data_IF_351621650105
#
_entry.id   IF_351621650105
#
_cell.length_a   1.000
_cell.length_b   1.000
_cell.length_c   1.000
_cell.angle_alpha   90.00
_cell.angle_beta   90.00
_cell.angle_gamma   90.00
#
_symmetry.space_group_name_H-M   'P 1'
#
loop_
_entity.id
_entity.type
_entity.pdbx_description
1 polymer ?
#
# COMPACT_ATOMS: atom_id res chain seq x y z
N UNK A 1 24.17 -30.52 -12.02
CA UNK A 1 24.82 -30.89 -11.78
C UNK A 1 24.70 -31.04 -9.53
N UNK A 2 24.48 -31.76 -8.84
CA UNK A 2 24.13 -31.38 -7.57
C UNK A 2 24.87 -30.53 -6.59
N UNK A 3 24.99 -29.38 -6.64
CA UNK A 3 26.38 -28.65 -5.84
C UNK A 3 25.66 -28.38 -4.63
N UNK A 4 24.81 -28.56 -4.45
CA UNK A 4 24.33 -28.14 -2.84
C UNK A 4 24.35 -29.32 -1.73
N UNK A 5 24.89 -30.34 -2.23
CA UNK A 5 25.41 -31.66 -1.37
C UNK A 5 26.68 -30.95 -0.95
N UNK A 6 27.65 -30.38 -1.70
CA UNK A 6 28.76 -30.23 -1.34
C UNK A 6 29.18 -29.20 -0.36
N UNK A 7 27.95 -27.83 -0.59
CA UNK A 7 27.77 -26.63 0.39
C UNK A 7 27.44 -27.39 1.57
N UNK A 8 26.76 -28.08 1.55
CA UNK A 8 25.96 -28.53 2.71
C UNK A 8 27.15 -28.90 3.79
N UNK A 9 27.89 -29.95 2.97
CA UNK A 9 29.33 -30.91 3.82
C UNK A 9 30.12 -29.84 4.13
N UNK A 10 30.33 -28.76 3.44
CA UNK A 10 31.28 -27.85 4.02
C UNK A 10 30.49 -26.78 5.15
N UNK A 11 29.85 -26.63 4.77
CA UNK A 11 29.02 -25.90 5.98
C UNK A 11 29.12 -26.10 7.72
N UNK A 12 28.06 -27.36 7.32
CA UNK A 12 28.41 -27.91 8.86
C UNK A 12 29.92 -28.70 9.43
N UNK A 13 30.98 -28.58 8.70
CA UNK A 13 32.41 -28.52 9.18
C UNK A 13 32.85 -27.74 9.33
N UNK A 14 32.18 -26.07 9.32
CA UNK A 14 32.50 -24.45 9.41
C UNK A 14 32.05 -24.00 10.79
N UNK A 15 32.43 -23.16 11.15
CA UNK A 15 31.74 -21.89 11.95
C UNK A 15 31.47 -21.09 10.98
N UNK A 16 31.04 -21.40 9.97
CA UNK A 16 30.35 -20.07 8.81
C UNK A 16 28.95 -20.15 9.05
N UNK A 17 27.91 -18.85 9.36
CA UNK A 17 26.95 -18.62 9.73
C UNK A 17 26.03 -18.41 8.00
N UNK A 18 26.71 -18.36 7.07
CA UNK A 18 26.14 -18.48 5.55
C UNK A 18 26.85 -19.25 4.85
N UNK A 19 25.84 -20.04 4.19
CA UNK A 19 26.41 -20.54 3.03
C UNK A 19 25.98 -20.24 1.47
N UNK A 20 26.36 -19.89 0.17
CA UNK A 20 26.67 -18.98 -0.82
C UNK A 20 26.82 -20.34 -1.93
N UNK A 21 25.88 -20.70 -2.54
CA UNK A 21 25.69 -21.84 -3.54
C UNK A 21 25.04 -20.53 -5.05
N UNK A 22 26.41 -20.72 -6.02
CA UNK A 22 26.03 -19.86 -7.47
C UNK A 22 26.69 -19.94 -8.37
N UNK A 23 25.94 -19.76 -9.87
CA UNK A 23 26.41 -20.27 -10.88
C UNK A 23 27.03 -19.18 -11.39
N UNK A 24 27.13 -17.92 -10.96
CA UNK A 24 27.60 -16.73 -11.90
C UNK A 24 26.81 -15.66 -11.67
N UNK A 25 25.03 -16.12 -12.58
CA UNK A 25 23.87 -15.61 -12.08
C UNK A 25 23.19 -15.36 -10.50
N UNK A 26 22.73 -16.69 -10.66
CA UNK A 26 21.81 -17.02 -9.18
C UNK A 26 22.47 -16.94 -8.10
N UNK A 27 21.93 -16.35 -7.47
CA UNK A 27 23.20 -16.87 -6.01
C UNK A 27 21.89 -16.57 -4.88
N UNK A 28 21.96 -17.97 -4.31
CA UNK A 28 21.67 -18.32 -3.08
C UNK A 28 22.34 -18.77 -1.46
N UNK A 29 21.26 -17.62 -0.47
CA UNK A 29 21.90 -17.62 0.56
C UNK A 29 21.10 -18.50 1.66
N UNK A 30 22.14 -19.48 2.10
CA UNK A 30 21.47 -20.32 3.10
C UNK A 30 22.20 -20.20 4.44
N UNK A 31 21.33 -20.59 5.47
CA UNK A 31 21.82 -20.37 6.86
C UNK A 31 21.53 -21.68 7.59
N UNK A 32 21.20 -21.28 9.27
CA UNK A 32 20.98 -22.49 9.93
C UNK A 32 19.88 -22.31 10.71
N UNK A 33 18.63 -21.89 10.51
CA UNK A 33 17.74 -21.38 11.11
C UNK A 33 17.22 -22.75 11.81
N UNK A 34 17.37 -23.87 11.51
CA UNK A 34 16.05 -25.26 11.68
C UNK A 34 16.84 -25.76 12.79
N UNK A 35 18.44 -26.10 12.29
CA UNK A 35 19.06 -27.02 12.80
C UNK A 35 20.42 -26.34 12.83
N UNK A 36 20.90 -25.74 14.37
CA UNK A 36 22.54 -25.73 14.66
C UNK A 36 23.48 -26.20 13.76
N UNK A 37 24.29 -25.37 13.06
CA UNK A 37 25.17 -26.00 12.61
C UNK A 37 24.76 -27.02 11.39
N UNK A 38 23.71 -26.87 10.73
CA UNK A 38 23.87 -27.90 9.86
C UNK A 38 22.37 -26.48 8.56
N UNK A 39 22.81 -26.91 7.16
CA UNK A 39 22.82 -25.99 6.44
C UNK A 39 20.75 -26.06 5.95
N UNK A 40 20.08 -24.99 6.03
CA UNK A 40 18.77 -25.36 5.55
C UNK A 40 18.73 -25.65 4.28
N UNK A 41 17.85 -26.72 3.91
CA UNK A 41 17.33 -27.12 2.62
C UNK A 41 16.61 -25.70 1.49
N UNK A 42 16.37 -25.01 2.27
CA UNK A 42 15.82 -24.05 1.21
C UNK A 42 16.41 -22.78 1.54
N UNK A 43 17.17 -21.88 0.22
CA UNK A 43 17.82 -20.78 0.63
C UNK A 43 16.73 -19.44 1.25
N UNK A 44 17.19 -18.43 2.11
CA UNK A 44 16.01 -17.81 2.78
C UNK A 44 15.97 -16.56 1.34
N UNK A 45 17.32 -16.40 1.15
CA UNK A 45 17.22 -15.36 -0.07
C UNK A 45 18.04 -15.52 -1.18
N UNK A 46 17.43 -15.80 -2.46
CA UNK A 46 17.81 -15.98 -3.85
C UNK A 46 17.86 -14.79 -4.96
N UNK A 47 18.43 -15.05 -5.84
CA UNK A 47 18.93 -13.43 -6.40
C UNK A 47 19.12 -14.11 -8.13
N UNK A 48 18.67 -13.29 -9.18
CA UNK A 48 19.13 -13.30 -10.26
C UNK A 48 20.11 -12.47 -10.73
N UNK A 49 21.43 -12.29 -11.13
CA UNK A 49 22.01 -10.96 -10.91
C UNK A 49 21.35 -10.18 -12.58
N UNK A 50 20.24 -11.15 -13.45
CA UNK A 50 19.59 -10.36 -14.66
C UNK A 50 18.33 -9.94 -14.50
N UNK A 51 17.52 -10.00 -13.10
CA UNK A 51 16.31 -9.33 -12.71
C UNK A 51 16.83 -9.26 -11.25
N UNK A 52 17.37 -8.24 -11.04
CA UNK A 52 17.65 -7.48 -9.97
C UNK A 52 16.57 -6.39 -9.51
N UNK A 53 15.77 -7.03 -8.42
CA UNK A 53 14.25 -5.71 -7.95
C UNK A 53 15.25 -5.04 -6.46
N UNK A 54 15.36 -3.74 -6.51
CA UNK A 54 15.58 -2.62 -5.86
C UNK A 54 15.73 -3.19 -4.29
N UNK A 55 14.16 -3.62 -3.49
CA UNK A 55 14.45 -4.59 -2.67
C UNK A 55 15.63 -5.34 -2.28
N UNK A 56 16.00 -6.17 -3.30
CA UNK A 56 16.91 -7.38 -3.14
C UNK A 56 18.36 -6.55 -3.32
N UNK A 57 18.64 -5.45 -3.92
CA UNK A 57 19.54 -4.83 -3.83
C UNK A 57 19.74 -4.27 -2.15
N UNK A 58 18.68 -3.51 -1.74
CA UNK A 58 18.55 -3.01 -0.35
C UNK A 58 18.88 -4.85 0.66
N UNK A 59 18.89 -6.13 0.66
CA UNK A 59 18.91 -6.86 1.32
C UNK A 59 20.28 -7.29 1.13
N UNK A 60 21.03 -6.75 -0.38
CA UNK A 60 22.38 -6.91 -0.38
C UNK A 60 23.61 -6.38 0.59
N UNK A 61 22.87 -4.97 0.44
CA UNK A 61 24.28 -4.20 1.02
C UNK A 61 24.00 -4.71 2.76
N UNK A 62 23.24 -5.23 3.39
CA UNK A 62 23.50 -5.82 4.60
C UNK A 62 24.80 -6.44 4.39
N UNK A 63 25.19 -7.35 3.58
CA UNK A 63 26.15 -8.51 3.46
C UNK A 63 27.81 -7.82 3.13
N UNK A 64 27.30 -6.49 2.90
CA UNK A 64 28.61 -5.93 2.73
C UNK A 64 29.29 -5.12 3.75
N UNK A 65 30.76 -5.13 3.98
CA UNK A 65 31.71 -5.77 5.00
C UNK A 65 31.04 -4.25 5.83
N UNK A 66 30.86 -2.99 5.63
CA UNK A 66 30.89 -1.76 6.23
C UNK A 66 29.19 -1.76 7.03
N UNK A 67 28.15 -2.97 6.85
CA UNK A 67 26.91 -2.83 7.15
C UNK A 67 26.43 -4.28 7.94
N UNK A 68 27.30 -4.96 7.83
CA UNK A 68 27.47 -6.36 8.26
C UNK A 68 27.24 -6.92 9.63
N UNK A 69 25.75 -7.15 10.06
CA UNK A 69 25.39 -7.03 11.56
C UNK A 69 25.10 -8.62 11.47
N UNK A 70 25.40 -9.52 12.07
CA UNK A 70 24.90 -11.08 12.18
C UNK A 70 23.84 -11.52 12.78
N UNK A 71 23.71 -11.00 13.90
CA UNK A 71 21.97 -10.63 14.21
C UNK A 71 21.23 -10.52 13.34
N UNK A 72 21.11 -8.91 13.20
CA UNK A 72 20.32 -8.71 12.01
C UNK A 72 19.65 -9.55 10.80
N UNK A 73 20.75 -9.98 10.26
CA UNK A 73 21.19 -10.59 8.96
C UNK A 73 20.45 -12.26 9.47
N UNK A 74 20.64 -12.75 10.57
CA UNK A 74 19.69 -14.20 10.91
C UNK A 74 18.25 -13.66 11.13
N UNK A 75 18.07 -12.28 11.91
CA UNK A 75 16.38 -12.40 12.32
C UNK A 75 15.58 -11.79 10.61
N UNK A 76 16.49 -11.25 9.79
CA UNK A 76 16.17 -10.84 8.55
C UNK A 76 15.48 -12.07 7.57
N UNK A 77 16.92 -12.93 7.93
CA UNK A 77 16.73 -14.12 7.21
C UNK A 77 15.70 -15.21 7.55
N UNK A 78 15.24 -14.90 8.75
CA UNK A 78 13.97 -15.87 8.96
C UNK A 78 12.70 -15.24 8.48
N UNK A 79 12.86 -13.74 8.72
CA UNK A 79 11.87 -13.16 8.03
C UNK A 79 11.42 -13.21 6.01
N UNK A 80 12.45 -13.17 5.61
CA UNK A 80 12.77 -13.57 4.34
C UNK A 80 12.70 -14.93 3.92
N UNK A 81 12.79 -16.27 4.54
CA UNK A 81 12.37 -17.24 4.47
C UNK A 81 10.62 -17.37 4.37
N UNK A 82 10.05 -17.06 6.03
CA UNK A 82 8.87 -17.14 5.64
C UNK A 82 7.88 -16.40 4.73
N UNK A 83 8.34 -15.08 4.55
CA UNK A 83 7.64 -14.21 3.10
C UNK A 83 7.89 -14.80 1.77
N UNK A 84 9.06 -15.58 1.83
CA UNK A 84 8.81 -16.63 0.43
C UNK A 84 8.01 -17.62 0.59
N UNK A 85 8.02 -18.15 1.30
CA UNK A 85 6.91 -19.29 1.39
C UNK A 85 5.39 -19.29 2.00
N UNK A 86 5.09 -17.52 2.56
CA UNK A 86 3.99 -17.08 2.37
C UNK A 86 3.38 -17.12 0.85
N UNK A 87 4.52 -16.15 0.46
CA UNK A 87 4.03 -15.96 -1.72
C UNK A 87 4.20 -16.83 -2.25
N UNK A 88 4.83 -18.22 -1.54
CA UNK A 88 4.07 -19.34 -2.88
C UNK A 88 3.06 -19.89 -2.31
N UNK A 89 2.82 -20.04 -1.17
CA UNK A 89 1.72 -20.59 -0.46
C UNK A 89 0.02 -19.75 -1.30
N UNK A 90 0.71 -18.43 -1.44
CA UNK A 90 -0.78 -17.43 -1.96
C UNK A 90 -0.49 -17.45 -3.57
N UNK A 91 0.77 -17.69 -3.67
CA UNK A 91 0.08 -17.84 -5.42
C UNK A 91 -0.43 -19.28 -6.12
N UNK A 92 0.31 -20.29 -4.82
CA UNK A 92 -1.04 -21.95 -5.25
C UNK A 92 -2.27 -21.47 -5.02
N UNK A 93 -2.38 -20.42 -4.31
CA UNK A 93 -4.29 -20.55 -3.38
C UNK A 93 -4.76 -19.26 -4.66
N UNK A 94 -3.78 -18.32 -5.54
CA UNK A 94 -4.45 -18.20 -6.99
C UNK A 94 -4.84 -18.69 -7.62
N UNK A 95 -3.79 -20.12 -7.90
CA UNK A 95 -3.75 -21.06 -9.24
C UNK A 95 -4.75 -21.70 -9.06
N UNK A 96 -4.69 -22.75 -7.66
CA UNK A 96 -5.80 -23.82 -7.23
C UNK A 96 -5.95 -23.91 -5.95
N UNK A 97 -7.53 -22.62 -5.35
CA UNK A 97 -8.07 -22.79 -4.01
C UNK A 97 -8.12 -24.37 -3.61
N UNK A 98 -7.58 -23.96 -3.00
CA UNK A 98 -8.21 -25.42 -1.72
C UNK A 98 -9.33 -25.55 -1.34
N UNK A 99 -9.57 -26.79 -0.98
CA UNK A 99 -11.63 -26.71 -0.16
C UNK A 99 -11.44 -25.69 0.51
N UNK A 100 -10.64 -25.67 1.55
CA UNK A 100 -11.03 -25.57 2.15
C UNK A 100 -10.60 -23.48 2.73
N UNK A 101 -9.68 -23.35 1.89
CA UNK A 101 -10.07 -21.89 0.94
C UNK A 101 -11.20 -21.52 0.77
N UNK A 102 -11.98 -22.33 -0.36
CA UNK A 102 -12.98 -21.83 -0.77
C UNK A 102 -14.21 -22.25 0.48
N UNK A 103 -14.50 -23.18 1.68
CA UNK A 103 -15.31 -22.93 2.26
C UNK A 103 -14.76 -21.98 3.48
N UNK A 104 -13.36 -21.40 3.78
CA UNK A 104 -13.45 -20.07 4.09
C UNK A 104 -13.89 -18.75 3.34
N UNK A 105 -13.75 -18.62 2.35
CA UNK A 105 -14.59 -17.61 1.60
C UNK A 105 -16.03 -17.93 1.18
N UNK A 106 -16.30 -18.72 1.41
CA UNK A 106 -17.81 -19.10 1.16
C UNK A 106 -18.45 -18.54 3.22
N UNK A 107 -17.95 -18.57 3.91
CA UNK A 107 -18.17 -18.07 4.75
C UNK A 107 -18.08 -16.87 5.59
N UNK A 108 -17.05 -15.52 4.39
CA UNK A 108 -17.19 -14.82 4.58
C UNK A 108 -18.69 -13.86 3.83
N UNK A 109 -19.74 -14.52 3.85
CA UNK A 109 -20.98 -14.03 3.58
C UNK A 109 -21.41 -14.07 2.43
N UNK A 110 -20.77 -14.94 1.84
CA UNK A 110 -21.27 -15.24 0.65
C UNK A 110 -22.05 -16.71 -0.10
N UNK A 111 -21.86 -17.77 1.30
CA UNK A 111 -23.29 -18.43 1.42
C UNK A 111 -23.26 -19.12 2.62
N UNK A 112 -24.67 -18.58 2.98
CA UNK A 112 -25.41 -18.51 4.03
C UNK A 112 -26.05 -20.35 4.38
N UNK A 113 -25.84 -21.63 3.54
CA UNK A 113 -25.87 -22.95 3.95
C UNK A 113 -25.04 -23.72 4.28
N UNK A 114 -24.98 -24.55 4.70
CA UNK A 114 -23.90 -26.08 4.84
C UNK A 114 -22.97 -25.97 3.93
N UNK A 115 -21.67 -25.83 4.02
CA UNK A 115 -20.80 -25.98 3.14
C UNK A 115 -20.41 -27.48 2.59
N UNK A 116 -21.22 -27.91 1.70
CA UNK A 116 -21.13 -29.68 1.43
C UNK A 116 -20.06 -29.46 0.13
N UNK A 117 -19.15 -30.82 -0.22
CA UNK A 117 -18.44 -31.08 -1.18
C UNK A 117 -19.07 -30.44 -2.36
N UNK A 118 -20.11 -30.71 -2.29
CA UNK A 118 -20.87 -30.34 -3.55
C UNK A 118 -20.86 -28.73 -4.39
N UNK A 119 -20.94 -28.12 -3.08
CA UNK A 119 -21.34 -26.85 -2.99
C UNK A 119 -19.70 -25.99 -3.06
N UNK A 120 -19.05 -26.84 -2.96
CA UNK A 120 -17.49 -26.60 -2.81
C UNK A 120 -16.50 -26.86 -3.74
N UNK A 121 -16.94 -27.52 -4.22
CA UNK A 121 -16.93 -27.95 -6.11
C UNK A 121 -17.34 -26.79 -6.94
N UNK A 122 -18.82 -27.05 -6.85
CA UNK A 122 -19.33 -25.33 -7.75
C UNK A 122 -19.08 -24.32 -7.80
N UNK A 123 -18.51 -23.88 -6.24
CA UNK A 123 -17.70 -22.49 -5.94
C UNK A 123 -16.29 -22.41 -6.58
N UNK A 124 -15.25 -23.43 -6.52
CA UNK A 124 -14.37 -24.02 -6.67
C UNK A 124 -13.73 -22.64 -7.81
N UNK A 125 -14.45 -23.27 -9.18
CA UNK A 125 -13.88 -22.59 -10.41
C UNK A 125 -14.59 -20.81 -10.41
N UNK A 126 -15.76 -20.59 -9.56
CA UNK A 126 -15.94 -19.15 -9.36
C UNK A 126 -15.28 -18.29 -8.55
N UNK A 127 -14.44 -19.04 -7.45
CA UNK A 127 -13.78 -18.14 -6.65
C UNK A 127 -12.21 -17.99 -7.65
N UNK A 128 -11.95 -19.51 -8.17
CA UNK A 128 -10.38 -18.99 -8.80
C UNK A 128 -10.84 -17.83 -10.30
N UNK A 129 -12.04 -18.04 -10.64
CA UNK A 129 -12.27 -16.81 -11.62
C UNK A 129 -12.46 -15.60 -11.19
N UNK A 130 -12.97 -15.19 -9.82
CA UNK A 130 -12.99 -13.98 -9.20
C UNK A 130 -11.58 -13.60 -8.82
N UNK A 131 -10.74 -14.00 -8.34
CA UNK A 131 -9.83 -13.80 -8.27
C UNK A 131 -8.92 -13.17 -9.23
N UNK A 132 -8.46 -14.40 -10.34
CA UNK A 132 -7.72 -13.70 -11.71
C UNK A 132 -8.72 -12.63 -12.08
N UNK A 133 -10.02 -12.15 -11.93
CA UNK A 133 -10.58 -11.02 -12.57
C UNK A 133 -9.88 -9.83 -11.78
N UNK A 134 -10.33 -10.09 -10.69
CA UNK A 134 -9.54 -8.90 -9.73
C UNK A 134 -8.20 -8.16 -9.83
N UNK A 135 -7.51 -9.43 -9.93
CA UNK A 135 -6.16 -9.06 -10.14
C UNK A 135 -6.16 -8.62 -11.69
N UNK A 136 -6.51 -8.80 -12.53
CA UNK A 136 -6.49 -8.28 -14.44
C UNK A 136 -7.48 -6.78 -13.89
N UNK A 137 -8.37 -6.53 -12.96
CA UNK A 137 -8.94 -5.26 -12.78
C UNK A 137 -7.84 -4.50 -11.94
N UNK A 138 -7.36 -4.38 -10.76
CA UNK A 138 -6.17 -4.07 -9.93
C UNK A 138 -5.04 -3.64 -11.14
N UNK A 139 -4.91 -4.23 -12.15
CA UNK A 139 -3.94 -4.68 -12.80
C UNK A 139 -4.11 -3.46 -14.16
N UNK A 140 -4.91 -3.80 -14.52
CA UNK A 140 -5.73 -2.80 -15.54
C UNK A 140 -5.45 -1.15 -15.10
N UNK A 141 -6.20 -1.01 -13.74
CA UNK A 141 -6.30 0.20 -13.16
C UNK A 141 -4.53 0.82 -12.90
N UNK A 142 -3.88 0.07 -12.23
CA UNK A 142 -2.49 0.54 -12.34
C UNK A 142 -2.27 1.05 -13.55
N UNK A 143 -2.39 -0.12 -15.11
CA UNK A 143 -2.17 0.40 -16.17
C UNK A 143 -2.17 2.02 -16.89
N UNK A 144 -3.87 1.83 -16.74
CA UNK A 144 -4.66 2.84 -16.80
C UNK A 144 -4.28 4.27 -16.26
N UNK A 145 -3.79 4.39 -15.49
CA UNK A 145 -3.55 5.50 -14.25
C UNK A 145 -2.21 5.67 -15.05
N UNK A 146 -1.56 4.72 -15.23
CA UNK A 146 0.47 4.87 -15.86
C UNK A 146 0.17 5.54 -17.31
N UNK A 147 -0.83 4.84 -17.88
CA UNK A 147 -1.40 5.85 -18.93
C UNK A 147 -1.89 6.88 -19.34
N UNK A 148 -2.57 6.92 -18.43
CA UNK A 148 -3.49 8.46 -18.50
C UNK A 148 -2.15 9.99 -18.36
N UNK A 149 -1.81 9.53 -17.17
CA UNK A 149 -0.33 10.39 -16.69
C UNK A 149 0.34 10.86 -17.82
N UNK A 150 0.35 9.63 -19.00
CA UNK A 150 1.05 9.73 -20.58
C UNK A 150 0.26 9.94 -22.17
N UNK A 151 -1.34 10.02 -21.13
CA UNK A 151 -2.34 10.50 -22.71
C UNK A 151 -3.41 11.48 -22.52
N UNK A 152 -3.20 12.16 -21.59
CA UNK A 152 -3.97 13.31 -20.79
C UNK A 152 -3.37 14.46 -22.05
N UNK A 153 -3.42 14.28 -23.55
CA UNK A 153 -4.19 15.17 -24.64
C UNK A 153 -5.16 14.76 -25.07
N UNK A 154 -6.29 14.11 -24.94
CA UNK A 154 -8.00 14.50 -25.98
C UNK A 154 -8.94 14.04 -25.52
N UNK A 155 -9.90 14.92 -25.45
CA UNK A 155 -11.32 14.76 -25.74
C UNK A 155 -11.98 14.35 -24.33
N UNK A 156 -12.31 15.37 -23.74
CA UNK A 156 -13.91 16.21 -23.87
C UNK A 156 -15.11 15.37 -23.07
N UNK A 157 -15.47 15.52 -21.80
CA UNK A 157 -16.66 16.57 -21.71
C UNK A 157 -18.20 15.66 -22.64
N UNK A 158 -19.15 14.98 -21.81
CA UNK A 158 -20.65 15.28 -21.72
C UNK A 158 -21.47 14.36 -21.29
N UNK A 159 -22.24 14.31 -19.92
CA UNK A 159 -23.35 14.32 -19.92
C UNK A 159 -23.48 14.29 -18.41
N UNK A 160 -24.83 14.69 -17.95
CA UNK A 160 -25.54 14.80 -16.94
C UNK A 160 -26.50 14.11 -16.03
N UNK A 161 -26.11 14.85 -14.77
CA UNK A 161 -27.22 14.88 -13.35
C UNK A 161 -28.20 13.60 -13.22
N UNK A 162 -28.39 13.03 -12.31
CA UNK A 162 -29.29 13.21 -11.15
C UNK A 162 -28.77 12.43 -9.71
N UNK A 163 -28.72 12.90 -8.73
CA UNK A 163 -29.33 13.01 -7.19
C UNK A 163 -30.01 11.40 -7.09
N UNK A 164 -29.31 11.08 -6.01
CA UNK A 164 -30.06 9.98 -4.59
C UNK A 164 -29.02 9.78 -3.43
N UNK A 165 -29.00 10.52 -2.42
CA UNK A 165 -28.88 10.51 -0.94
C UNK A 165 -29.89 9.85 -0.14
N UNK A 166 -29.41 9.56 1.30
CA UNK A 166 -28.36 8.75 1.49
C UNK A 166 -28.78 7.28 2.48
N UNK A 167 -27.90 6.87 3.99
CA UNK A 167 -27.57 5.78 4.57
C UNK A 167 -26.65 4.97 4.04
N UNK A 168 -25.80 4.81 5.48
CA UNK A 168 -26.14 4.51 6.67
C UNK A 168 -26.38 2.83 6.74
N UNK A 169 -25.50 1.86 7.60
CA UNK A 169 -24.21 1.66 8.38
C UNK A 169 -23.04 0.87 8.21
N UNK A 170 -22.21 0.63 8.76
CA UNK A 170 -21.58 1.46 9.80
C UNK A 170 -19.47 0.68 10.31
N UNK A 171 -19.47 0.71 10.93
CA UNK A 171 -17.86 0.14 11.43
C UNK A 171 -17.15 -0.63 10.71
N UNK A 172 -16.24 -1.17 10.41
CA UNK A 172 -14.87 -0.91 12.12
C UNK A 172 -13.44 -0.12 11.60
N UNK A 173 -12.78 0.05 12.98
CA UNK A 173 -11.77 0.76 12.92
C UNK A 173 -10.63 0.26 12.52
N UNK A 174 -10.10 0.47 11.04
CA UNK A 174 -9.07 1.07 10.86
C UNK A 174 -8.16 1.85 10.34
N UNK A 175 -6.70 1.98 10.47
CA UNK A 175 -5.50 3.23 11.14
C UNK A 175 -5.81 4.07 10.10
N UNK A 176 -5.99 5.09 10.91
CA UNK A 176 -5.70 6.98 9.96
C UNK A 176 -4.39 6.66 10.06
N UNK A 177 -3.54 6.50 8.72
CA UNK A 177 -2.27 6.82 8.01
C UNK A 177 -2.71 7.73 7.22
N UNK A 178 -2.32 8.16 7.56
CA UNK A 178 -2.17 9.99 6.83
C UNK A 178 -1.49 9.68 5.50
N UNK A 179 -2.11 9.96 4.15
CA UNK A 179 -1.29 9.29 2.84
C UNK A 179 -0.66 10.60 2.35
N UNK A 180 0.35 10.06 1.49
CA UNK A 180 1.22 11.01 0.41
C UNK A 180 0.33 11.87 0.19
N UNK A 181 -1.02 11.94 -0.76
CA UNK A 181 -1.82 13.09 -1.16
C UNK A 181 -2.30 13.60 0.07
N UNK A 182 -2.20 13.75 1.21
CA UNK A 182 -2.90 14.59 1.96
C UNK A 182 -1.83 15.18 2.77
N UNK A 183 -0.96 14.78 2.78
CA UNK A 183 0.32 15.45 2.83
C UNK A 183 1.19 16.18 1.63
N UNK A 184 0.99 16.23 0.40
CA UNK A 184 0.86 16.85 -0.78
C UNK A 184 0.05 18.36 -0.39
N UNK A 185 -1.44 17.76 -0.24
CA UNK A 185 -2.30 18.64 -0.43
C UNK A 185 -2.25 19.94 1.17
N UNK A 186 -1.40 19.47 2.06
CA UNK A 186 -1.16 20.08 3.32
C UNK A 186 -0.15 20.57 2.83
N UNK A 187 1.39 20.40 2.44
CA UNK A 187 2.51 21.37 1.82
C UNK A 187 1.72 22.36 0.64
N UNK A 188 0.77 22.10 -0.38
CA UNK A 188 -0.01 23.37 -1.09
C UNK A 188 -0.30 24.18 -0.60
N UNK A 189 -1.72 23.76 0.29
CA UNK A 189 -2.28 24.84 1.19
C UNK A 189 -1.20 25.13 2.06
N UNK A 190 0.00 25.10 2.62
CA UNK A 190 0.91 25.80 3.25
C UNK A 190 1.88 26.89 2.65
N UNK A 191 1.83 25.96 1.33
CA UNK A 191 2.46 26.97 0.41
C UNK A 191 2.07 28.24 0.29
N UNK A 192 0.61 28.01 -0.09
CA UNK A 192 -0.38 29.05 -0.71
C UNK A 192 -0.64 30.49 0.41
N UNK A 193 -0.16 29.72 1.78
CA UNK A 193 -0.34 30.73 2.73
C UNK A 193 0.51 31.10 3.22
N UNK A 194 1.83 30.92 3.26
CA UNK A 194 3.04 31.21 3.64
C UNK A 194 3.23 32.74 3.44
N UNK A 195 2.93 33.32 2.46
CA UNK A 195 3.33 35.15 2.20
C UNK A 195 1.65 35.87 3.05
N UNK A 196 0.92 35.25 4.20
CA UNK A 196 0.07 35.87 4.71
C UNK A 196 -0.15 35.61 5.54
N UNK A 197 0.02 34.38 6.42
CA UNK A 197 -0.26 34.17 7.66
C UNK A 197 1.49 33.30 8.87
N UNK A 198 1.39 33.21 9.60
CA UNK A 198 2.64 32.37 10.26
C UNK A 198 2.42 31.06 10.10
N UNK A 199 3.64 30.45 8.87
CA UNK A 199 3.17 29.16 9.15
C UNK A 199 3.43 28.42 10.31
N UNK A 200 4.07 28.34 10.89
CA UNK A 200 3.98 27.75 12.39
C UNK A 200 2.93 27.83 12.92
N UNK A 201 1.77 28.51 13.01
CA UNK A 201 0.10 28.05 13.03
C UNK A 201 -0.38 27.24 12.39
N UNK A 202 0.11 26.85 11.22
CA UNK A 202 -1.15 26.15 9.82
C UNK A 202 -0.24 24.39 10.59
N UNK A 203 -1.88 23.94 11.00
CA UNK A 203 -1.03 22.42 11.11
C UNK A 203 -2.57 21.34 11.02
N UNK A 204 -2.62 20.25 10.52
CA UNK A 204 -3.44 19.34 10.35
C UNK A 204 -3.89 18.22 11.54
N UNK A 205 -4.98 17.80 11.10
CA UNK A 205 -5.50 16.64 11.74
C UNK A 205 -6.09 15.90 10.95
N UNK A 206 -5.93 14.45 11.09
CA UNK A 206 -6.28 13.44 10.16
C UNK A 206 -7.61 12.91 10.73
N UNK A 207 -8.91 12.56 9.89
CA UNK A 207 -9.67 11.36 10.54
C UNK A 207 -10.13 10.72 9.79
N UNK A 208 -10.97 9.98 9.71
CA UNK A 208 -11.38 8.87 9.13
C UNK A 208 -12.07 9.47 7.51
N UNK A 209 -13.18 10.51 7.47
CA UNK A 209 -13.70 10.92 6.59
C UNK A 209 -13.55 12.05 5.49
N UNK A 210 -12.01 12.77 6.81
CA UNK A 210 -11.74 14.00 6.06
C UNK A 210 -9.81 14.43 6.54
N UNK A 211 -9.48 14.94 5.67
CA UNK A 211 -8.48 15.44 6.37
C UNK A 211 -8.33 16.79 6.68
N UNK A 212 -8.12 17.67 7.69
CA UNK A 212 -8.43 18.94 8.12
C UNK A 212 -7.48 19.78 8.54
N UNK A 213 -7.18 20.71 7.61
CA UNK A 213 -5.91 21.59 7.91
C UNK A 213 -6.55 22.49 8.78
N UNK A 214 -5.96 23.15 9.84
CA UNK A 214 -5.90 23.76 11.24
C UNK A 214 -5.24 24.59 11.66
N UNK A 215 -5.78 26.09 11.97
CA UNK A 215 -4.99 27.06 12.53
C UNK A 215 -4.99 27.06 13.74
N UNK A 216 -3.87 27.07 14.20
CA UNK A 216 -3.23 27.56 15.86
C UNK A 216 -3.65 26.03 16.89
N UNK A 217 -3.93 24.71 15.76
CA UNK A 217 -4.10 23.65 16.48
C UNK A 217 -5.50 23.36 16.90
N UNK A 218 -6.15 24.39 16.64
CA UNK A 218 -7.65 24.08 16.81
C UNK A 218 -8.96 23.66 15.90
N UNK A 219 -9.46 22.80 16.67
CA UNK A 219 -10.53 21.88 15.80
C UNK A 219 -11.65 23.09 15.36
N UNK A 220 -11.69 23.83 16.07
CA UNK A 220 -13.24 25.20 15.65
C UNK A 220 -12.34 25.71 14.79
N UNK A 221 -11.16 25.98 14.43
CA UNK A 221 -10.40 27.28 13.66
C UNK A 221 -9.59 26.29 12.34
N UNK A 222 -10.48 25.75 11.57
CA UNK A 222 -10.33 24.81 10.50
C UNK A 222 -10.27 25.47 9.25
N UNK A 223 -9.25 25.40 8.74
CA UNK A 223 -9.09 26.66 7.19
C UNK A 223 -10.18 26.02 6.00
N UNK A 224 -9.84 24.55 6.13
CA UNK A 224 -10.51 23.75 4.92
C UNK A 224 -10.66 22.06 5.50
N UNK A 225 -11.01 21.65 5.12
CA UNK A 225 -11.50 20.02 5.03
C UNK A 225 -11.24 19.41 3.34
N UNK A 226 -10.51 18.57 3.83
CA UNK A 226 -10.36 17.82 1.94
C UNK A 226 -10.69 16.48 2.75
N UNK A 227 -11.57 15.96 1.48
CA UNK A 227 -12.08 14.73 1.13
C UNK A 227 -10.98 14.13 0.04
N UNK A 228 -10.15 13.24 0.12
CA UNK A 228 -9.24 12.53 -1.18
C UNK A 228 -9.91 11.37 -1.29
N UNK A 229 -10.93 11.03 -2.11
CA UNK A 229 -11.15 9.64 -2.07
C UNK A 229 -11.19 9.36 -3.51
N UNK A 230 -10.86 8.11 -3.83
CA UNK A 230 -10.48 7.87 -5.19
C UNK A 230 -11.24 8.02 -6.30
N UNK A 231 -12.94 8.08 -5.58
CA UNK A 231 -13.65 8.10 -6.78
C UNK A 231 -14.52 9.34 -6.81
N UNK A 232 -13.84 10.59 -5.94
CA UNK A 232 -14.80 11.93 -5.67
C UNK A 232 -13.84 12.48 -4.35
N UNK A 233 -13.31 13.36 -4.99
CA UNK A 233 -12.20 14.47 -4.35
C UNK A 233 -12.89 16.13 -3.93
N UNK A 234 -12.96 16.48 -2.90
CA UNK A 234 -13.70 17.63 -2.71
C UNK A 234 -12.60 18.58 -1.42
N UNK A 235 -12.59 19.98 -1.87
CA UNK A 235 -12.25 20.83 -0.58
C UNK A 235 -13.67 21.33 0.12
N UNK A 236 -13.99 21.03 1.20
CA UNK A 236 -14.97 22.27 2.13
C UNK A 236 -14.08 23.06 2.57
N UNK A 237 -14.73 24.38 2.92
CA UNK A 237 -14.69 25.66 3.36
C UNK A 237 -16.14 26.40 4.05
N UNK A 238 -16.05 26.57 5.41
CA UNK A 238 -16.95 27.45 5.97
C UNK A 238 -17.05 28.46 6.04
N UNK A 239 -18.11 29.00 5.20
CA UNK A 239 -18.57 30.91 4.31
C UNK A 239 -18.71 31.42 6.18
N UNK A 240 -18.93 32.69 5.85
CA UNK A 240 -19.56 33.67 6.56
C UNK A 240 -20.71 33.19 7.52
N UNK A 241 -21.88 33.23 6.98
CA UNK A 241 -23.15 32.36 7.61
C UNK A 241 -23.20 31.25 8.08
N UNK A 242 -22.18 30.63 8.44
CA UNK A 242 -21.63 29.11 8.61
C UNK A 242 -21.88 28.24 7.73
N UNK A 243 -22.65 27.98 6.36
CA UNK A 243 -22.46 27.51 5.77
C UNK A 243 -21.26 26.75 4.77
N UNK A 244 -22.05 25.49 4.57
CA UNK A 244 -20.16 24.91 3.90
C UNK A 244 -20.48 24.62 2.88
N UNK A 245 -19.24 25.40 1.97
CA UNK A 245 -19.37 25.12 0.70
C UNK A 245 -18.68 24.46 0.06
N UNK A 246 -19.01 23.10 -0.67
CA UNK A 246 -18.01 22.30 -1.50
C UNK A 246 -17.46 22.45 -2.84
N UNK A 247 -16.00 22.68 -2.72
CA UNK A 247 -15.48 22.72 -3.93
C UNK A 247 -14.95 21.67 -4.55
N UNK A 248 -15.76 20.97 -5.84
CA UNK A 248 -15.02 19.85 -6.38
C UNK A 248 -13.51 19.89 -7.07
N UNK A 249 -12.64 19.02 -6.41
CA UNK A 249 -11.14 18.63 -7.08
C UNK A 249 -10.97 17.75 -8.04
N UNK A 250 -10.70 17.90 -9.48
CA UNK A 250 -10.04 17.01 -10.35
C UNK A 250 -8.71 16.55 -10.02
N UNK A 251 -7.83 17.28 -9.19
CA UNK A 251 -6.47 16.76 -8.95
C UNK A 251 -6.37 17.88 -7.54
N UNK A 252 -4.72 17.55 -6.83
CA UNK A 252 -4.28 17.99 -5.52
C UNK A 252 -4.43 19.60 -5.83
N UNK A 253 -3.81 19.76 -7.24
CA UNK A 253 -2.66 20.70 -7.92
C UNK A 253 -4.15 22.04 -7.59
N UNK A 254 -5.45 21.73 -7.82
CA UNK A 254 -6.61 22.48 -7.82
C UNK A 254 -6.67 23.25 -6.80
N UNK A 255 -6.39 22.96 -5.97
CA UNK A 255 -5.82 23.74 -4.41
C UNK A 255 -5.58 25.21 -4.89
N UNK A 256 -4.50 25.21 -6.26
CA UNK A 256 -4.02 26.81 -6.06
C UNK A 256 -5.04 27.61 -7.05
N UNK A 257 -6.15 26.86 -7.74
CA UNK A 257 -7.01 27.34 -8.21
C UNK A 257 -8.11 28.37 -6.86
N UNK A 258 -8.49 27.62 -5.72
CA UNK A 258 -9.20 28.30 -4.83
C UNK A 258 -8.07 28.90 -3.50
N UNK A 259 -6.62 29.37 -3.97
CA UNK A 259 -5.86 30.45 -3.07
C UNK A 259 -6.40 31.61 -2.36
N UNK A 260 -7.25 31.97 -3.44
CA UNK A 260 -7.61 33.43 -2.68
C UNK A 260 -8.94 33.10 -1.13
N UNK A 261 -9.87 31.91 -1.90
CA UNK A 261 -10.49 31.57 -0.66
C UNK A 261 -9.78 30.99 0.81
N UNK A 262 -8.79 29.93 0.41
CA UNK A 262 -7.92 29.52 1.16
C UNK A 262 -7.38 31.09 1.97
N UNK A 263 -6.94 31.91 1.68
CA UNK A 263 -6.58 33.32 2.02
C UNK A 263 -7.06 34.18 2.79
N UNK A 264 -8.37 34.33 2.23
CA UNK A 264 -9.34 35.06 2.96
C UNK A 264 -9.74 33.79 4.39
N UNK A 265 -10.15 32.82 4.46
CA UNK A 265 -10.61 31.78 5.59
C UNK A 265 -9.52 31.65 6.51
N UNK A 266 -7.95 31.93 6.40
CA UNK A 266 -6.71 32.13 6.97
C UNK A 266 -7.19 33.53 7.62
N UNK A 267 -6.74 34.19 6.46
CA UNK A 267 -6.85 35.39 7.26
C UNK A 267 -7.98 35.94 9.11
N UNK A 268 -9.01 35.64 8.32
CA UNK A 268 -10.03 35.23 9.05
C UNK A 268 -9.97 35.22 10.67
N UNK A 269 -8.84 34.17 10.74
CA UNK A 269 -8.71 33.68 11.92
C UNK A 269 -7.57 34.63 12.49
N UNK A 270 -7.20 35.59 12.41
CA UNK A 270 -5.80 36.61 12.49
C UNK A 270 -5.78 37.54 12.93
N UNK A 271 -7.36 38.27 12.83
CA UNK A 271 -8.18 38.84 13.01
C UNK A 271 -9.16 39.08 14.41
#
# INVERSE_FOLDING_TARGET
TNHSSQLFRYFGASTAKFGILTNGIIYRFYTDLDEPNKMDETPFLEIDLLDLRDQQIQELKKFCKNNFNLNEIIDTASDLKFLGLIRNVIKDIFSNPSDDYVRFILGCGVYNGVKTQNIVDRFKPLVKKSMSSYINELVNEKIQTALKTGEEQEKSAENQNVDKSPETYDNEADKIVTTDAEMEAFYIVKSILRNHIDISLISYKDTQSYFSILFDNKVTKWICRLVLKDSVMYMIIQGENREYNRYPLETIDDLYNYSELLIKKAKMFCE
#
